data_IF_327981887073
#
_entry.id   IF_327981887073
#
_cell.length_a   1.000
_cell.length_b   1.000
_cell.length_c   1.000
_cell.angle_alpha   90.00
_cell.angle_beta   90.00
_cell.angle_gamma   90.00
#
_symmetry.space_group_name_H-M   'P 1'
#
loop_
_entity.id
_entity.type
_entity.pdbx_description
1 polymer ?
#
# COMPACT_ATOMS: atom_id res chain seq x y z
N UNK A 1 34.59 -24.85 -3.33
CA UNK A 1 34.80 -24.19 -2.08
C UNK A 1 34.27 -22.87 -1.99
N UNK A 2 33.15 -22.97 -1.10
CA UNK A 2 31.53 -22.26 -1.24
C UNK A 2 31.80 -21.55 0.24
N UNK A 3 32.18 -19.91 -0.51
CA UNK A 3 32.33 -19.16 1.41
C UNK A 3 31.22 -19.02 2.23
N UNK A 4 31.91 -19.26 3.33
CA UNK A 4 31.73 -18.92 4.62
C UNK A 4 30.46 -17.72 5.01
N UNK A 5 29.03 -18.32 4.51
CA UNK A 5 28.22 -17.07 4.83
C UNK A 5 28.34 -16.42 6.38
N UNK A 6 29.31 -15.53 6.60
CA UNK A 6 29.61 -14.96 8.13
C UNK A 6 28.10 -14.92 8.67
N UNK A 7 27.81 -15.41 9.34
CA UNK A 7 26.78 -15.54 10.45
C UNK A 7 26.38 -13.53 11.69
N UNK A 8 26.28 -12.73 11.12
CA UNK A 8 26.33 -11.69 11.71
C UNK A 8 25.53 -11.75 12.89
N UNK A 9 25.60 -11.81 13.96
CA UNK A 9 24.61 -11.73 15.23
C UNK A 9 23.52 -9.58 15.25
N UNK A 10 22.68 -9.87 15.71
CA UNK A 10 21.86 -8.75 15.73
C UNK A 10 22.15 -8.03 16.42
N UNK A 11 22.62 -8.24 17.47
CA UNK A 11 23.21 -6.82 18.17
C UNK A 11 23.99 -5.88 17.61
N UNK A 12 25.19 -6.35 16.29
CA UNK A 12 25.99 -5.55 15.88
C UNK A 12 24.59 -5.26 14.30
N UNK A 13 23.42 -4.78 14.28
CA UNK A 13 22.68 -3.83 13.70
C UNK A 13 22.59 -2.98 14.48
N UNK A 14 22.69 -2.20 15.41
CA UNK A 14 22.36 -1.48 16.04
C UNK A 14 23.56 -0.17 16.24
N UNK A 15 23.02 0.61 16.01
CA UNK A 15 24.16 1.83 15.90
C UNK A 15 24.20 2.35 17.33
N UNK A 16 25.82 2.88 17.69
CA UNK A 16 26.05 2.84 19.17
C UNK A 16 26.00 4.37 18.79
N UNK A 17 26.13 5.34 17.84
CA UNK A 17 25.73 6.77 17.70
C UNK A 17 24.48 6.67 17.49
N UNK A 18 23.95 7.90 16.95
CA UNK A 18 22.62 8.69 17.04
C UNK A 18 21.65 8.29 15.88
N UNK A 19 21.82 7.07 15.33
CA UNK A 19 21.44 5.90 14.22
C UNK A 19 20.80 6.86 13.04
N UNK A 20 20.03 5.91 11.92
CA UNK A 20 19.86 6.37 10.59
C UNK A 20 19.00 7.80 11.07
N UNK A 21 19.10 8.83 11.01
CA UNK A 21 18.33 9.88 10.81
C UNK A 21 17.52 9.18 9.76
N UNK A 22 15.73 9.58 9.78
CA UNK A 22 14.62 10.12 9.35
C UNK A 22 14.63 11.23 8.82
N UNK A 23 15.51 11.87 8.05
CA UNK A 23 15.26 13.33 7.88
C UNK A 23 14.01 13.83 7.12
N UNK A 24 12.98 14.24 7.86
CA UNK A 24 11.27 14.34 7.59
C UNK A 24 11.87 15.87 6.58
N UNK A 25 11.08 15.58 5.60
CA UNK A 25 11.11 16.94 5.14
C UNK A 25 10.46 18.44 5.80
N UNK A 26 11.05 19.41 6.17
CA UNK A 26 10.82 20.93 6.01
C UNK A 26 9.86 21.32 5.88
N UNK A 27 8.48 21.48 6.30
CA UNK A 27 7.21 22.10 5.69
C UNK A 27 7.43 23.44 6.88
N UNK A 28 7.78 24.40 5.75
CA UNK A 28 8.17 25.83 6.78
C UNK A 28 6.88 26.78 7.16
N UNK A 29 7.06 26.87 8.40
CA UNK A 29 6.57 28.35 9.35
C UNK A 29 7.11 28.02 10.47
N UNK A 30 8.01 29.31 10.42
CA UNK A 30 8.63 30.09 11.68
C UNK A 30 7.93 29.81 13.04
N UNK A 31 8.34 29.88 14.10
CA UNK A 31 8.29 29.91 15.66
C UNK A 31 9.43 29.22 16.36
N UNK A 32 10.38 30.01 16.91
CA UNK A 32 11.09 30.20 18.19
C UNK A 32 12.54 28.55 18.36
N UNK A 33 13.00 29.35 18.61
CA UNK A 33 14.26 28.27 19.21
C UNK A 33 13.76 27.15 19.98
N UNK A 34 13.55 25.87 19.52
CA UNK A 34 13.53 24.63 20.67
C UNK A 34 15.00 23.71 20.41
N UNK A 35 15.94 24.44 20.70
CA UNK A 35 17.20 23.54 21.15
C UNK A 35 16.52 22.07 21.92
N UNK A 36 17.03 20.87 21.50
CA UNK A 36 17.27 19.65 22.07
C UNK A 36 16.24 19.54 22.58
N UNK A 37 15.27 20.00 23.47
CA UNK A 37 14.09 19.50 24.04
C UNK A 37 14.17 17.97 24.26
N UNK A 38 14.99 17.48 25.32
CA UNK A 38 14.46 16.24 26.42
C UNK A 38 13.67 16.33 27.59
N UNK A 39 12.52 15.94 26.98
CA UNK A 39 11.78 16.34 28.48
C UNK A 39 12.20 15.63 29.80
N UNK A 40 12.17 16.32 31.07
CA UNK A 40 12.62 15.86 32.16
C UNK A 40 11.93 15.34 32.93
N UNK A 41 12.01 14.37 33.79
CA UNK A 41 11.26 13.13 34.17
C UNK A 41 9.64 13.77 35.06
N UNK A 42 9.73 14.92 35.48
CA UNK A 42 7.98 15.50 35.86
C UNK A 42 7.83 15.63 34.63
N UNK A 43 8.16 16.43 33.55
CA UNK A 43 7.61 17.12 32.70
C UNK A 43 6.82 15.78 31.46
N UNK A 44 7.71 14.32 31.75
CA UNK A 44 8.01 13.56 31.01
C UNK A 44 6.68 12.68 31.22
N UNK A 45 6.58 12.75 32.76
CA UNK A 45 5.13 11.97 33.61
C UNK A 45 4.07 12.98 32.87
N UNK A 46 3.92 14.24 32.82
CA UNK A 46 2.99 15.18 32.74
C UNK A 46 2.60 14.89 31.26
N UNK A 47 3.29 14.54 30.29
CA UNK A 47 3.02 14.71 28.70
C UNK A 47 2.47 13.09 28.73
N UNK A 48 2.91 12.09 29.20
CA UNK A 48 2.85 10.74 29.41
C UNK A 48 1.02 10.91 29.67
N UNK A 49 0.62 11.52 31.15
CA UNK A 49 -0.62 11.45 31.45
C UNK A 49 -1.60 11.98 30.81
N UNK A 50 -0.78 13.24 30.06
CA UNK A 50 -1.65 13.30 29.02
C UNK A 50 -2.06 13.24 28.21
N UNK A 51 -1.21 12.24 27.44
CA UNK A 51 -1.07 11.72 25.88
C UNK A 51 -2.30 10.25 26.83
N UNK A 52 -2.03 9.40 27.74
CA UNK A 52 -2.65 8.69 28.37
C UNK A 52 -4.64 9.16 28.92
N UNK A 53 -4.79 10.13 28.99
CA UNK A 53 -5.90 10.67 29.11
C UNK A 53 -6.84 10.61 27.93
N UNK A 54 -5.80 11.41 26.90
CA UNK A 54 -6.09 11.68 25.31
C UNK A 54 -6.78 10.49 24.58
N UNK A 55 -5.42 9.40 24.55
CA UNK A 55 -5.60 7.88 23.86
C UNK A 55 -7.45 7.35 24.70
N UNK A 56 -7.15 7.59 26.09
CA UNK A 56 -8.14 6.64 26.34
C UNK A 56 -9.60 7.53 26.20
N UNK A 57 -9.43 8.60 26.13
CA UNK A 57 -10.94 9.32 25.30
C UNK A 57 -11.02 9.26 23.95
N UNK A 58 -10.25 8.53 23.24
CA UNK A 58 -9.80 7.95 21.83
C UNK A 58 -10.26 6.49 21.87
N UNK A 59 -9.97 6.25 22.75
CA UNK A 59 -10.70 4.45 23.04
C UNK A 59 -12.00 4.44 23.56
N UNK A 60 -12.75 5.61 23.89
CA UNK A 60 -14.44 5.21 24.42
C UNK A 60 -14.76 5.65 23.01
N UNK A 61 -14.28 5.67 22.20
CA UNK A 61 -15.29 5.58 20.73
C UNK A 61 -15.24 4.44 20.17
N UNK A 62 -16.47 3.90 20.97
CA UNK A 62 -17.08 2.84 20.50
C UNK A 62 -16.50 2.31 19.17
N UNK A 63 -15.78 1.44 18.87
CA UNK A 63 -15.67 0.87 17.69
C UNK A 63 -16.46 1.19 16.21
N UNK A 64 -16.64 2.49 15.92
CA UNK A 64 -17.61 1.85 14.39
C UNK A 64 -17.73 1.02 14.02
N UNK A 65 -18.71 -0.11 14.04
CA UNK A 65 -19.01 -0.97 13.62
C UNK A 65 -18.32 -1.49 12.45
N UNK A 66 -17.36 -2.43 12.59
CA UNK A 66 -15.85 -2.82 11.47
C UNK A 66 -16.88 -2.38 10.25
N UNK A 67 -16.22 -1.46 9.69
CA UNK A 67 -16.85 -1.83 7.79
C UNK A 67 -16.41 -3.02 7.71
N UNK A 68 -17.58 -3.52 7.42
CA UNK A 68 -16.94 -5.20 6.45
C UNK A 68 -16.38 -4.88 5.40
N UNK A 69 -14.83 -5.00 5.60
CA UNK A 69 -13.87 -5.13 4.90
C UNK A 69 -14.50 -6.40 3.61
N UNK A 70 -14.61 -6.13 2.42
CA UNK A 70 -14.91 -7.14 1.43
C UNK A 70 -14.19 -7.82 1.65
N UNK A 71 -14.70 -9.38 2.29
CA UNK A 71 -14.25 -10.81 2.48
C UNK A 71 -13.05 -11.07 1.29
N UNK A 72 -11.58 -10.91 1.77
CA UNK A 72 -10.61 -11.22 0.57
C UNK A 72 -11.09 -12.30 -0.34
N UNK A 73 -10.81 -11.61 -1.80
CA UNK A 73 -11.21 -12.40 -3.05
C UNK A 73 -10.04 -13.09 -3.72
N UNK A 74 -10.52 -14.51 -4.06
CA UNK A 74 -8.89 -15.51 -4.70
C UNK A 74 -8.93 -14.71 -5.83
N UNK A 75 -7.55 -14.70 -5.97
CA UNK A 75 -6.90 -13.29 -6.88
C UNK A 75 -7.24 -13.94 -8.33
N UNK A 76 -7.80 -15.50 -8.48
CA UNK A 76 -8.35 -16.15 -9.50
C UNK A 76 -9.40 -15.48 -10.25
N UNK A 77 -10.20 -15.12 -9.39
CA UNK A 77 -11.56 -14.71 -9.36
C UNK A 77 -11.66 -12.71 -9.96
N UNK A 78 -10.16 -12.56 -9.44
CA UNK A 78 -9.65 -11.31 -10.52
C UNK A 78 -9.15 -10.88 -12.14
N UNK A 79 -8.58 -12.31 -12.00
CA UNK A 79 -7.58 -12.89 -13.62
C UNK A 79 -9.21 -12.67 -14.22
N UNK A 80 -8.90 -11.67 -15.23
CA UNK A 80 -10.18 -11.96 -16.45
C UNK A 80 -9.62 -12.88 -17.54
N UNK A 81 -9.77 -14.28 -17.17
CA UNK A 81 -8.98 -15.57 -17.91
C UNK A 81 -10.18 -16.64 -18.33
N UNK A 82 -9.61 -17.26 -19.71
CA UNK A 82 -10.64 -18.39 -19.74
C UNK A 82 -12.30 -17.44 -20.43
N UNK A 83 -13.14 -17.64 -20.20
CA UNK A 83 -14.47 -17.45 -20.83
C UNK A 83 -14.87 -15.92 -20.46
N UNK A 84 -14.60 -15.33 -19.43
CA UNK A 84 -14.56 -13.91 -19.07
C UNK A 84 -13.70 -13.31 -20.01
N UNK A 85 -12.30 -13.51 -20.50
CA UNK A 85 -11.68 -12.90 -21.50
C UNK A 85 -12.19 -13.18 -22.83
N UNK A 86 -12.78 -14.44 -23.08
CA UNK A 86 -13.81 -14.51 -24.25
C UNK A 86 -15.01 -13.18 -24.38
N UNK A 87 -15.68 -13.30 -22.99
CA UNK A 87 -17.13 -12.01 -23.30
C UNK A 87 -16.61 -10.84 -23.40
N UNK A 88 -15.34 -10.68 -22.89
CA UNK A 88 -15.21 -8.73 -23.43
C UNK A 88 -14.94 -9.03 -24.92
N UNK A 89 -13.72 -9.70 -25.35
CA UNK A 89 -13.40 -9.65 -26.96
C UNK A 89 -15.26 -9.78 -27.35
N UNK A 90 -15.80 -10.82 -27.57
CA UNK A 90 -17.14 -10.64 -27.88
C UNK A 90 -17.70 -9.17 -27.81
N UNK A 91 -18.05 -8.73 -26.52
CA UNK A 91 -18.37 -7.22 -26.73
C UNK A 91 -17.81 -6.11 -27.38
N UNK A 92 -16.38 -6.54 -27.52
CA UNK A 92 -15.47 -5.52 -28.24
C UNK A 92 -15.84 -5.87 -29.76
N UNK A 93 -15.56 -6.51 -29.96
CA UNK A 93 -16.23 -6.89 -31.29
C UNK A 93 -17.84 -6.71 -31.73
N UNK A 94 -18.62 -6.79 -30.92
CA UNK A 94 -20.24 -6.15 -31.85
C UNK A 94 -19.30 -4.79 -31.65
N UNK A 95 -19.06 -4.01 -30.69
CA UNK A 95 -18.93 -2.86 -30.39
C UNK A 95 -18.68 -1.77 -31.82
N UNK A 96 -17.14 -2.63 -32.53
CA UNK A 96 -16.44 -2.55 -33.58
C UNK A 96 -17.33 -2.73 -34.52
N UNK A 97 -17.94 -4.04 -35.00
CA UNK A 97 -19.10 -3.85 -35.88
C UNK A 97 -20.11 -3.06 -35.77
N UNK A 98 -20.68 -2.77 -34.77
CA UNK A 98 -21.75 -1.29 -34.86
C UNK A 98 -21.06 -0.26 -35.11
N UNK A 99 -20.30 0.38 -34.90
CA UNK A 99 -19.91 1.36 -35.25
C UNK A 99 -19.58 1.40 -36.61
N UNK A 100 -19.48 0.21 -37.56
CA UNK A 100 -19.38 0.22 -38.88
C UNK A 100 -18.30 0.86 -39.97
N UNK A 101 -17.27 1.23 -38.47
CA UNK A 101 -16.07 2.38 -39.62
C UNK A 101 -14.74 1.02 -39.02
N UNK A 102 -13.66 0.76 -40.01
CA UNK A 102 -12.82 0.21 -39.60
C UNK A 102 -12.20 0.59 -38.06
N UNK A 103 -11.79 -1.14 -37.40
CA UNK A 103 -11.16 -1.05 -35.44
C UNK A 103 -10.09 -0.25 -35.50
N UNK A 104 -9.99 0.64 -34.45
CA UNK A 104 -8.81 1.49 -34.23
C UNK A 104 -7.94 0.43 -34.05
N UNK A 105 -6.67 0.61 -33.98
CA UNK A 105 -5.30 -0.53 -33.74
C UNK A 105 -5.34 -0.66 -32.61
N UNK A 106 -5.90 -0.04 -31.63
CA UNK A 106 -5.89 -0.08 -30.06
C UNK A 106 -6.78 -1.81 -29.62
N UNK A 107 -8.14 -1.67 -30.46
CA UNK A 107 -9.21 -2.54 -29.91
C UNK A 107 -9.03 -3.95 -30.69
N UNK A 108 -7.90 -3.76 -32.19
CA UNK A 108 -7.45 -5.01 -32.24
C UNK A 108 -6.61 -5.45 -31.36
N UNK A 109 -5.65 -4.89 -30.82
CA UNK A 109 -4.38 -5.31 -29.74
C UNK A 109 -5.22 -5.55 -28.83
N UNK A 110 -6.36 -5.03 -28.23
CA UNK A 110 -7.07 -5.97 -26.74
C UNK A 110 -7.43 -6.72 -27.40
N UNK A 111 -7.83 -6.96 -28.23
CA UNK A 111 -8.55 -8.29 -28.93
C UNK A 111 -7.74 -9.25 -29.17
N UNK A 112 -6.38 -9.26 -29.58
CA UNK A 112 -5.35 -10.31 -29.56
C UNK A 112 -4.66 -10.70 -28.12
N UNK A 113 -4.67 -9.81 -27.02
CA UNK A 113 -4.61 -9.76 -25.65
C UNK A 113 -5.56 -10.78 -25.11
N UNK A 114 -6.72 -10.48 -25.56
CA UNK A 114 -7.87 -10.59 -24.73
C UNK A 114 -7.57 -12.60 -25.45
N UNK A 115 -7.81 -13.06 -26.46
CA UNK A 115 -7.45 -14.22 -26.89
C UNK A 115 -6.56 -14.71 -26.60
N UNK A 116 -4.95 -14.25 -26.33
CA UNK A 116 -4.01 -14.74 -25.81
C UNK A 116 -4.19 -15.17 -24.37
N UNK A 117 -4.98 -13.89 -23.66
CA UNK A 117 -5.14 -14.35 -22.01
C UNK A 117 -6.29 -15.92 -22.43
N UNK A 118 -7.28 -15.81 -23.03
CA UNK A 118 -8.06 -16.74 -22.92
C UNK A 118 -7.29 -18.31 -23.22
N UNK A 119 -6.91 -18.33 -24.15
CA UNK A 119 -5.63 -19.85 -24.51
C UNK A 119 -4.90 -20.07 -23.39
N UNK A 120 -4.93 -19.24 -22.06
CA UNK A 120 -3.73 -19.90 -21.18
C UNK A 120 -4.36 -20.77 -20.38
N UNK A 121 -5.70 -21.07 -20.28
CA UNK A 121 -6.35 -22.24 -19.59
C UNK A 121 -6.52 -23.55 -20.10
#
# INVERSE_FOLDING_TARGET
MISNSAIVPIARLFYDDAGPHIMQPDDTSSGSASGRYTPRGQELRDLLDTSIANLGAVSGQTRRGASLEPAPVAIETLLYRGRAALDRALEISTTVRAAGVAPAREAVDELLDLVALAATE
#
